data_IF_182424840510
#
_entry.id   IF_182424840510
#
_cell.length_a   1.000
_cell.length_b   1.000
_cell.length_c   1.000
_cell.angle_alpha   90.00
_cell.angle_beta   90.00
_cell.angle_gamma   90.00
#
_symmetry.space_group_name_H-M   'P 1'
#
loop_
_entity.id
_entity.type
_entity.pdbx_description
1 polymer ?
#
# COMPACT_ATOMS: atom_id res chain seq x y z
N UNK A 1 4.88 -18.93 0.03
CA UNK A 1 4.74 -17.72 -0.35
C UNK A 1 5.12 -16.28 -1.14
N UNK A 2 4.56 -16.39 -2.26
CA UNK A 2 4.94 -14.98 -3.07
C UNK A 2 5.22 -13.80 -2.37
N UNK A 3 6.31 -13.37 -2.41
CA UNK A 3 6.27 -12.17 -1.65
C UNK A 3 5.78 -10.44 -2.50
N UNK A 4 4.75 -10.21 -2.13
CA UNK A 4 4.33 -9.47 -3.29
C UNK A 4 5.03 -8.03 -2.75
N UNK A 5 5.29 -7.75 -2.03
CA UNK A 5 5.99 -6.46 -1.75
C UNK A 5 7.19 -6.34 -1.72
N UNK A 6 8.36 -7.44 -1.84
CA UNK A 6 9.60 -7.76 -2.43
C UNK A 6 9.61 -7.21 -4.19
N UNK A 7 8.64 -7.52 -4.70
CA UNK A 7 8.60 -6.70 -6.19
C UNK A 7 7.45 -5.76 -6.71
N UNK A 8 6.97 -5.02 -5.70
CA UNK A 8 6.23 -3.93 -5.61
C UNK A 8 6.98 -2.48 -6.21
N UNK A 9 8.38 -2.22 -5.98
CA UNK A 9 9.11 -1.61 -6.54
C UNK A 9 9.78 -2.18 -8.31
N UNK A 10 9.61 -3.29 -8.46
CA UNK A 10 9.49 -3.58 -10.23
C UNK A 10 8.50 -3.49 -10.60
N UNK A 11 7.24 -3.42 -10.03
CA UNK A 11 5.75 -3.63 -10.48
C UNK A 11 5.63 -1.96 -10.73
N UNK A 12 6.18 -1.13 -10.15
CA UNK A 12 5.88 0.28 -10.14
C UNK A 12 6.95 1.00 -11.30
N UNK A 13 8.19 0.12 -11.51
CA UNK A 13 8.89 0.52 -12.57
C UNK A 13 8.55 0.04 -13.97
N UNK A 14 7.49 -1.02 -13.69
CA UNK A 14 7.23 -1.61 -14.86
C UNK A 14 5.97 -0.60 -15.71
N UNK A 15 5.25 -0.21 -14.82
CA UNK A 15 3.97 0.60 -14.89
C UNK A 15 4.52 1.78 -14.96
N UNK A 16 5.46 2.76 -14.88
CA UNK A 16 6.19 3.82 -15.58
C UNK A 16 6.74 3.55 -16.91
N UNK A 17 7.30 2.42 -17.19
CA UNK A 17 8.29 1.98 -18.63
C UNK A 17 7.40 1.13 -19.83
N UNK A 18 6.13 1.29 -19.29
CA UNK A 18 4.90 0.44 -20.19
C UNK A 18 3.54 1.59 -20.13
N UNK A 19 3.85 2.63 -19.77
CA UNK A 19 2.60 3.81 -19.50
C UNK A 19 1.91 4.37 -20.88
N UNK A 20 2.91 4.63 -21.71
CA UNK A 20 2.20 4.61 -22.95
C UNK A 20 1.04 3.48 -23.74
N UNK A 21 1.71 2.63 -23.46
CA UNK A 21 1.07 0.97 -23.80
C UNK A 21 -0.07 0.07 -23.02
N UNK A 22 0.29 0.77 -21.80
CA UNK A 22 -1.05 0.44 -20.76
C UNK A 22 -2.18 1.46 -20.82
N UNK A 23 -1.25 2.60 -20.94
CA UNK A 23 -2.95 4.04 -20.84
C UNK A 23 -3.97 3.45 -21.57
N UNK A 24 -4.26 3.04 -22.44
CA UNK A 24 -5.44 3.03 -23.52
C UNK A 24 -6.26 2.34 -23.23
N UNK A 25 -5.81 0.50 -22.65
CA UNK A 25 -5.86 -0.46 -22.43
C UNK A 25 -6.62 -0.48 -20.81
N UNK A 26 -6.20 0.01 -20.10
CA UNK A 26 -6.33 0.67 -18.47
C UNK A 26 -8.03 1.50 -18.67
N UNK A 27 -7.81 2.37 -19.49
CA UNK A 27 -8.56 3.24 -19.70
C UNK A 27 -9.48 2.63 -20.25
N UNK A 28 -9.81 1.61 -20.60
CA UNK A 28 -10.76 0.65 -22.15
C UNK A 28 -11.62 -0.04 -20.25
N UNK A 29 -10.88 -0.62 -19.68
CA UNK A 29 -11.12 -1.84 -18.93
C UNK A 29 -11.92 -0.67 -17.89
N UNK A 30 -11.31 0.32 -17.41
CA UNK A 30 -12.01 1.39 -16.54
C UNK A 30 -13.20 1.64 -16.93
N UNK A 31 -13.42 2.20 -18.13
CA UNK A 31 -14.69 2.91 -18.89
C UNK A 31 -15.89 1.47 -19.11
N UNK A 32 -15.26 0.24 -19.57
CA UNK A 32 -16.14 -1.11 -19.15
C UNK A 32 -16.48 -1.81 -17.77
N UNK A 33 -15.85 -0.86 -16.94
CA UNK A 33 -16.23 -1.77 -15.24
C UNK A 33 -17.36 -0.84 -14.88
N UNK A 34 -17.90 -1.54 -13.69
CA UNK A 34 -18.98 -0.74 -13.18
C UNK A 34 -18.70 0.30 -12.09
N UNK A 35 -20.14 0.86 -11.98
CA UNK A 35 -19.61 2.15 -11.45
C UNK A 35 -18.80 2.31 -9.99
N UNK A 36 -19.22 1.02 -9.40
CA UNK A 36 -18.82 0.36 -7.96
C UNK A 36 -16.84 0.41 -8.15
N UNK A 37 -16.71 -0.37 -9.39
CA UNK A 37 -15.28 -0.37 -9.34
C UNK A 37 -14.91 0.91 -10.00
N UNK A 38 -15.38 1.67 -10.66
CA UNK A 38 -14.88 3.20 -10.98
C UNK A 38 -14.59 4.04 -9.52
N UNK A 39 -15.82 4.29 -8.38
CA UNK A 39 -15.50 4.97 -7.37
C UNK A 39 -14.23 3.95 -6.86
N UNK A 40 -13.88 2.88 -6.41
CA UNK A 40 -13.02 2.46 -6.02
C UNK A 40 -11.40 2.93 -6.19
N UNK A 41 -11.54 2.36 -7.84
CA UNK A 41 -10.32 3.25 -8.17
C UNK A 41 -9.85 4.76 -7.96
N UNK A 42 -11.02 5.51 -7.58
CA UNK A 42 -11.00 6.96 -7.20
C UNK A 42 -10.55 6.81 -5.91
N UNK A 43 -11.07 6.52 -4.40
CA UNK A 43 -11.04 6.03 -3.59
C UNK A 43 -10.87 4.79 -3.24
N UNK A 44 -9.72 3.90 -3.44
CA UNK A 44 -9.31 2.30 -3.13
C UNK A 44 -9.45 2.41 -1.10
N UNK A 45 -10.30 1.48 -0.94
CA UNK A 45 -10.68 1.37 0.18
C UNK A 45 -10.55 -0.07 0.49
N UNK A 46 -10.21 -0.65 1.68
CA UNK A 46 -10.07 -1.91 2.32
C UNK A 46 -11.81 -2.36 2.68
N UNK A 47 -12.96 -1.52 3.01
CA UNK A 47 -14.00 -2.33 2.85
C UNK A 47 -14.67 -2.02 2.00
N UNK A 48 -14.08 -1.57 0.76
CA UNK A 48 -14.90 -1.18 -0.33
C UNK A 48 -14.41 -2.58 -1.31
N UNK A 49 -13.10 -3.06 -1.03
CA UNK A 49 -13.03 -4.33 -1.70
C UNK A 49 -13.63 -5.50 -0.99
N UNK A 50 -13.81 -5.55 0.22
CA UNK A 50 -14.37 -6.50 0.75
C UNK A 50 -16.20 -6.38 0.46
N UNK A 51 -16.55 -5.46 -0.17
CA UNK A 51 -17.73 -5.20 -0.19
C UNK A 51 -18.10 -5.37 -1.42
N UNK A 52 -17.44 -5.54 -2.25
CA UNK A 52 -17.23 -5.50 -4.06
C UNK A 52 -16.66 -6.48 -4.41
N UNK A 53 -15.98 -7.29 -3.75
CA UNK A 53 -15.17 -8.56 -3.69
C UNK A 53 -15.33 -9.23 -5.32
N UNK A 54 -16.37 -9.55 -5.63
CA UNK A 54 -16.52 -10.27 -7.06
C UNK A 54 -16.38 -9.52 -8.47
N UNK A 55 -16.52 -7.89 -7.86
CA UNK A 55 -16.27 -7.35 -8.98
C UNK A 55 -14.93 -6.62 -9.39
N UNK A 56 -14.43 -6.57 -7.94
CA UNK A 56 -12.61 -6.51 -8.22
C UNK A 56 -11.73 -7.55 -8.49
N UNK A 57 -12.18 -9.08 -8.46
CA UNK A 57 -11.64 -10.00 -8.83
C UNK A 57 -12.10 -9.92 -10.10
N UNK A 58 -13.06 -9.81 -10.76
CA UNK A 58 -13.15 -9.73 -12.57
C UNK A 58 -12.63 -8.64 -12.82
N UNK A 59 -12.21 -7.65 -11.92
CA UNK A 59 -11.09 -6.37 -12.61
C UNK A 59 -9.86 -6.68 -12.91
N UNK A 60 -9.34 -7.26 -11.56
CA UNK A 60 -8.13 -7.99 -11.25
C UNK A 60 -7.74 -8.83 -12.96
N UNK A 61 -9.06 -9.85 -12.89
CA UNK A 61 -8.52 -10.23 -14.36
C UNK A 61 -8.38 -10.18 -15.32
N UNK A 62 -9.40 -8.80 -15.83
CA UNK A 62 -8.66 -8.29 -16.83
C UNK A 62 -7.88 -7.26 -16.98
N UNK A 63 -7.53 -7.08 -16.04
CA UNK A 63 -5.79 -6.14 -15.67
C UNK A 63 -5.10 -7.61 -16.11
N UNK A 64 -5.10 -8.17 -15.18
CA UNK A 64 -3.54 -9.35 -15.80
C UNK A 64 -4.33 -9.59 -17.09
N UNK A 65 -5.11 -9.89 -17.47
CA UNK A 65 -5.03 -9.90 -19.14
C UNK A 65 -4.72 -9.33 -19.87
N UNK A 66 -4.05 -7.93 -19.63
CA UNK A 66 -3.40 -7.26 -20.45
C UNK A 66 -2.10 -6.58 -20.23
N UNK A 67 -1.46 -7.76 -19.12
CA UNK A 67 -0.61 -8.19 -18.68
C UNK A 67 0.00 -6.98 -17.41
N UNK A 68 -0.92 -6.53 -16.88
CA UNK A 68 -0.64 -5.24 -16.33
C UNK A 68 0.43 -5.89 -14.97
N UNK A 69 1.44 -5.06 -14.50
CA UNK A 69 2.20 -4.79 -13.73
C UNK A 69 1.69 -5.41 -12.11
N UNK A 70 2.09 -6.91 -11.98
CA UNK A 70 1.97 -7.59 -10.54
C UNK A 70 0.11 -7.64 -10.56
N UNK A 71 -1.04 -7.16 -11.79
CA UNK A 71 -1.71 -7.96 -11.72
C UNK A 71 -1.85 -8.97 -11.94
N UNK A 72 -1.33 -10.19 -12.44
CA UNK A 72 -1.24 -11.64 -12.54
C UNK A 72 -1.57 -12.15 -10.77
N UNK A 73 -0.24 -11.76 -10.74
CA UNK A 73 -0.15 -12.07 -8.98
C UNK A 73 -1.28 -12.11 -7.67
N UNK A 74 -1.83 -10.62 -8.22
CA UNK A 74 -2.81 -10.29 -7.16
C UNK A 74 -4.37 -10.84 -7.76
N UNK A 75 -4.27 -11.39 -9.32
CA UNK A 75 -5.54 -11.58 -9.28
C UNK A 75 -5.47 -13.36 -8.55
N UNK A 76 -4.58 -14.33 -8.88
CA UNK A 76 -4.29 -15.62 -8.80
C UNK A 76 -4.31 -15.37 -7.42
N UNK A 77 -4.09 -14.40 -6.28
CA UNK A 77 -3.79 -14.92 -5.06
C UNK A 77 -5.22 -14.30 -4.41
N UNK A 78 -6.40 -13.21 -5.03
CA UNK A 78 -7.13 -12.81 -4.73
C UNK A 78 -8.32 -13.68 -5.04
N UNK A 79 -8.43 -14.75 -6.19
CA UNK A 79 -8.98 -15.87 -6.75
C UNK A 79 -8.93 -17.12 -5.69
N UNK A 80 -7.68 -17.42 -4.88
CA UNK A 80 -6.89 -18.28 -3.92
C UNK A 80 -8.26 -18.21 -2.89
N UNK A 81 -7.83 -17.10 -2.41
CA UNK A 81 -7.84 -16.54 -0.99
C UNK A 81 -9.40 -15.47 -0.25
N UNK A 82 -9.53 -14.61 -1.90
CA UNK A 82 -10.44 -13.49 -1.86
C UNK A 82 -9.68 -12.03 -2.14
N UNK A 83 -10.48 -11.51 -2.34
CA UNK A 83 -9.57 -9.97 -2.63
C UNK A 83 -9.80 -9.63 -1.33
N UNK A 84 -10.43 -9.51 -0.34
CA UNK A 84 -10.62 -8.70 0.91
C UNK A 84 -9.20 -9.55 1.93
N UNK A 85 -9.09 -10.83 1.64
CA UNK A 85 -7.55 -10.96 2.25
C UNK A 85 -6.12 -10.84 1.28
N UNK A 86 -5.84 -10.35 0.41
CA UNK A 86 -5.01 -9.16 -0.29
C UNK A 86 -5.60 -8.16 -0.78
N UNK A 87 -6.03 -7.33 0.60
CA UNK A 87 -6.29 -6.05 -0.13
C UNK A 87 -5.29 -5.05 -0.17
N UNK A 88 -4.23 -5.42 0.90
CA UNK A 88 -2.84 -4.00 0.53
C UNK A 88 -2.48 -4.48 -1.18
N UNK A 89 -2.08 -5.89 -1.43
CA UNK A 89 -1.69 -5.94 -2.75
C UNK A 89 -2.85 -5.08 -3.93
N UNK A 90 -4.15 -5.73 -3.86
CA UNK A 90 -5.39 -5.27 -4.48
C UNK A 90 -5.37 -3.19 -4.61
N UNK A 91 -5.62 -2.58 -3.54
CA UNK A 91 -5.39 -1.25 -3.10
C UNK A 91 -4.12 -0.77 -4.11
N UNK A 92 -3.08 -1.28 -3.86
CA UNK A 92 -1.80 -0.80 -4.53
C UNK A 92 -1.88 -0.88 -6.15
N UNK A 93 -2.28 -1.95 -6.41
CA UNK A 93 -2.78 -1.73 -8.20
C UNK A 93 -3.59 -1.23 -8.45
N UNK A 94 -4.68 -0.72 -7.54
CA UNK A 94 -5.69 0.17 -7.81
C UNK A 94 -4.99 1.51 -7.89
N UNK A 95 -4.45 1.82 -7.00
CA UNK A 95 -3.65 3.30 -6.83
C UNK A 95 -2.78 3.51 -8.07
N UNK A 96 -1.97 2.18 -8.80
CA UNK A 96 -1.79 2.15 -9.81
C UNK A 96 -2.45 2.66 -11.07
N UNK A 97 -3.14 2.09 -11.22
CA UNK A 97 -4.03 2.13 -12.11
C UNK A 97 -5.01 3.13 -12.38
N UNK A 98 -5.40 4.10 -10.57
CA UNK A 98 -5.61 5.28 -11.17
C UNK A 98 -4.65 6.69 -11.95
N UNK A 99 -3.52 6.08 -11.50
CA UNK A 99 -2.47 7.15 -12.27
C UNK A 99 -2.01 6.82 -13.90
N UNK A 100 -2.70 5.70 -14.50
CA UNK A 100 -2.88 5.39 -15.54
C UNK A 100 -4.84 6.47 -16.31
N UNK A 101 -5.31 6.29 -15.48
CA UNK A 101 -6.43 6.91 -16.14
C UNK A 101 -6.67 8.94 -16.27
N UNK A 102 -6.15 9.62 -17.11
CA UNK A 102 -5.68 11.12 -17.19
C UNK A 102 -6.62 11.66 -16.67
N UNK A 103 -8.22 11.67 -16.55
CA UNK A 103 -9.30 12.02 -15.88
C UNK A 103 -9.30 12.16 -14.41
N UNK A 104 -8.67 10.97 -13.85
CA UNK A 104 -8.55 10.82 -12.42
C UNK A 104 -7.29 11.81 -12.21
N UNK A 105 -6.58 11.90 -12.80
CA UNK A 105 -5.35 12.26 -12.67
C UNK A 105 -5.25 13.82 -12.37
N UNK A 106 -6.30 14.34 -13.53
CA UNK A 106 -6.36 15.66 -13.58
C UNK A 106 -7.20 16.30 -12.15
N UNK A 107 -8.55 15.56 -12.40
CA UNK A 107 -9.70 15.59 -10.67
C UNK A 107 -9.14 15.39 -9.05
N UNK A 108 -8.04 14.85 -9.51
CA UNK A 108 -7.19 14.70 -7.87
C UNK A 108 -6.33 16.06 -7.96
N UNK A 109 -5.56 16.84 -9.04
CA UNK A 109 -4.56 17.84 -9.11
C UNK A 109 -5.65 19.45 -8.93
N UNK A 110 -6.80 19.38 -9.52
CA UNK A 110 -7.69 20.07 -9.08
C UNK A 110 -8.45 19.94 -7.58
N UNK A 111 -8.46 18.89 -7.37
CA UNK A 111 -9.09 18.71 -6.02
C UNK A 111 -7.81 19.44 -4.69
N UNK A 112 -6.36 18.76 -4.97
CA UNK A 112 -5.42 19.51 -4.59
C UNK A 112 -5.00 20.76 -4.56
N UNK A 113 -5.61 21.60 -5.45
CA UNK A 113 -5.32 22.70 -5.80
C UNK A 113 -6.32 23.61 -4.81
N UNK A 114 -7.75 23.14 -5.07
CA UNK A 114 -8.55 23.44 -4.22
C UNK A 114 -8.53 24.01 -3.06
N UNK A 115 -8.06 22.81 -2.46
CA UNK A 115 -7.58 22.65 -1.46
C UNK A 115 -6.75 23.40 -0.60
N UNK A 116 -5.58 23.81 -1.29
CA UNK A 116 -4.15 24.27 -0.99
C UNK A 116 -4.98 26.10 -0.71
N UNK A 117 -6.10 26.51 -1.45
CA UNK A 117 -6.13 27.48 -1.27
C UNK A 117 -7.32 28.11 -0.60
N UNK A 118 -7.84 27.14 -0.03
CA UNK A 118 -8.68 27.41 1.36
C UNK A 118 -8.01 27.14 2.56
N UNK A 119 -6.80 27.26 2.75
CA UNK A 119 -5.73 27.69 3.93
C UNK A 119 -4.85 28.31 4.07
N UNK A 120 -5.26 29.53 3.07
CA UNK A 120 -4.78 30.42 3.28
C UNK A 120 -5.35 31.96 4.73
N UNK A 121 -5.00 31.71 5.84
CA UNK A 121 -5.32 32.58 6.97
C UNK A 121 -5.64 34.17 6.09
N UNK A 122 -6.11 35.23 6.45
CA UNK A 122 -6.19 36.54 5.84
C UNK A 122 -4.84 36.78 6.55
N UNK A 123 -4.57 38.05 5.65
CA UNK A 123 -3.49 38.75 6.41
C UNK A 123 -3.91 39.46 7.46
N UNK A 124 -3.30 38.66 8.54
CA UNK A 124 -3.34 39.94 9.90
C UNK A 124 -1.78 40.92 9.75
N UNK A 125 -2.25 42.38 9.20
CA UNK A 125 -1.04 43.20 9.54
C UNK A 125 -0.82 43.39 10.66
N UNK A 126 0.37 43.61 11.15
CA UNK A 126 1.12 44.29 12.28
C UNK A 126 1.76 44.17 13.45
N UNK A 127 3.00 44.37 13.47
CA UNK A 127 3.64 44.37 14.61
C UNK A 127 4.49 43.25 15.50
N UNK A 128 5.72 43.29 15.14
CA UNK A 128 7.27 43.63 16.17
C UNK A 128 7.39 43.40 17.04
N UNK A 129 8.59 43.17 17.40
CA UNK A 129 9.86 42.88 18.10
C UNK A 129 10.45 41.27 17.94
N UNK A 130 11.65 40.70 18.02
CA UNK A 130 12.77 41.41 18.79
C UNK A 130 13.33 40.19 19.51
N UNK A 131 14.33 39.47 19.69
CA UNK A 131 15.77 39.04 20.68
C UNK A 131 15.26 37.79 21.08
N UNK A 132 16.42 36.92 20.71
CA UNK A 132 17.55 36.43 21.34
C UNK A 132 17.09 35.33 22.66
N UNK A 133 17.66 34.43 22.70
CA UNK A 133 18.63 33.36 23.97
C UNK A 133 17.20 31.82 23.66
N UNK A 134 17.97 31.08 24.44
CA UNK A 134 19.00 30.17 24.55
C UNK A 134 18.79 29.01 24.90
N UNK A 135 19.44 27.95 23.94
CA UNK A 135 20.29 26.86 25.25
C UNK A 135 19.73 25.93 25.79
N UNK A 136 20.09 24.32 25.66
CA UNK A 136 20.80 23.52 26.40
C UNK A 136 20.02 22.05 25.90
N UNK A 137 21.34 21.22 25.01
CA UNK A 137 20.73 20.02 25.23
C UNK A 137 21.58 19.41 26.07
N UNK A 138 21.26 18.81 27.22
CA UNK A 138 22.24 17.67 28.45
C UNK A 138 21.03 16.61 28.92
N UNK A 139 21.70 15.48 29.25
CA UNK A 139 21.43 14.26 29.99
C UNK A 139 20.65 12.76 29.47
N UNK A 140 21.09 12.36 29.24
CA UNK A 140 22.43 11.45 30.24
C UNK A 140 21.70 10.83 31.27
N UNK A 141 21.29 9.60 31.66
CA UNK A 141 21.50 9.04 32.88
C UNK A 141 20.76 7.38 32.22
N UNK A 142 21.44 6.36 32.23
CA UNK A 142 22.07 5.48 33.44
C UNK A 142 20.66 4.43 33.55
N UNK A 143 21.30 2.80 32.88
CA UNK A 143 21.43 2.27 33.55
C UNK A 143 20.92 1.27 34.99
N UNK A 144 20.35 -0.13 34.10
CA UNK A 144 19.81 -1.39 34.76
C UNK A 144 19.92 -2.93 33.94
N UNK A 145 21.13 -3.34 34.13
CA UNK A 145 21.49 -4.42 35.10
C UNK A 145 20.26 -5.76 35.44
N UNK A 146 20.68 -6.85 34.52
CA UNK A 146 20.69 -8.19 34.82
C UNK A 146 19.44 -8.81 35.28
N UNK A 147 19.12 -9.71 33.99
CA UNK A 147 18.52 -11.51 34.13
C UNK A 147 19.15 -12.19 33.51
N UNK A 148 19.77 -12.95 33.66
CA UNK A 148 20.28 -14.11 33.60
C UNK A 148 19.04 -15.23 33.63
N UNK A 149 18.75 -15.96 33.08
CA UNK A 149 18.20 -17.36 33.16
C UNK A 149 16.96 -17.90 31.77
N UNK A 150 17.63 -18.88 30.91
CA UNK A 150 16.51 -20.17 30.18
C UNK A 150 17.50 -20.87 30.09
N UNK A 151 17.48 -21.94 30.84
CA UNK A 151 17.75 -23.31 31.02
C UNK A 151 16.91 -23.72 29.67
N UNK A 152 16.95 -24.28 28.73
CA UNK A 152 16.15 -25.13 27.69
C UNK A 152 16.96 -26.08 26.59
N UNK A 153 17.39 -27.39 27.46
CA UNK A 153 17.96 -28.31 26.84
C UNK A 153 17.21 -29.32 27.58
N UNK A 154 16.22 -30.29 27.30
CA UNK A 154 16.49 -31.94 26.62
C UNK A 154 15.73 -31.88 25.02
N UNK A 155 15.79 -32.72 24.19
CA UNK A 155 15.43 -34.19 24.21
C UNK A 155 16.47 -35.02 23.18
N UNK A 156 16.46 -36.01 24.54
CA UNK A 156 16.48 -37.41 23.93
C UNK A 156 17.70 -38.13 22.69
N UNK A 157 17.90 -39.36 22.25
CA UNK A 157 17.66 -40.61 22.81
C UNK A 157 18.72 -41.85 23.10
N UNK A 158 18.41 -42.49 23.77
CA UNK A 158 19.22 -44.12 24.06
C UNK A 158 20.33 -44.47 24.51
N UNK A 159 20.00 -45.25 25.60
CA UNK A 159 20.36 -46.48 25.76
C UNK A 159 20.00 -47.27 26.95
N UNK A 160 19.43 -48.40 27.06
CA UNK A 160 19.63 -49.40 28.10
C UNK A 160 20.06 -50.87 27.27
N UNK A 161 20.79 -52.03 28.14
CA UNK A 161 21.29 -51.93 29.37
C UNK A 161 22.39 -52.83 29.61
N UNK A 162 23.16 -53.51 30.21
CA UNK A 162 22.64 -54.64 31.08
C UNK A 162 23.00 -54.69 32.63
N UNK A 163 21.94 -55.68 33.23
CA UNK A 163 22.14 -56.54 34.51
C UNK A 163 23.34 -56.92 34.69
N UNK A 164 23.35 -57.92 35.73
CA UNK A 164 23.06 -57.92 36.97
C UNK A 164 23.37 -57.12 38.38
#
# INVERSE_FOLDING_TARGET
MVNYWKSKEQYSKECEEKKTDLEPKVTEIYQASSTEIKALIKEPTDAAVKKHSAAVQKFLDELAKIDFPGSKSVSEAASKVGPAYVSGPVLFVFEKVSTFIPALVEEEKKKEEEKKEEAVPPPAEAEAESSKEEVKEKEIAVEAAVEEKLEDAPPAPAADPPKP
#
